data_IF_559676139498
#
_entry.id   IF_559676139498
#
_cell.length_a   1.000
_cell.length_b   1.000
_cell.length_c   1.000
_cell.angle_alpha   90.00
_cell.angle_beta   90.00
_cell.angle_gamma   90.00
#
_symmetry.space_group_name_H-M   'P 1'
#
loop_
_entity.id
_entity.type
_entity.pdbx_description
1 polymer ?
#
# COMPACT_ATOMS: atom_id res chain seq x y z
N UNK A 1 28.17 -18.83 15.88
CA UNK A 1 27.60 -17.41 15.52
C UNK A 1 26.25 -17.76 14.18
N UNK A 2 25.57 -18.37 14.13
CA UNK A 2 25.30 -18.72 12.69
C UNK A 2 24.64 -17.01 12.14
N UNK A 3 25.50 -17.62 10.90
CA UNK A 3 25.81 -16.27 9.65
C UNK A 3 24.01 -17.11 8.90
N UNK A 4 22.79 -17.06 10.01
CA UNK A 4 21.52 -17.26 9.08
C UNK A 4 21.15 -16.04 8.05
N UNK A 5 21.58 -15.55 7.26
CA UNK A 5 21.22 -14.83 6.53
C UNK A 5 20.03 -14.47 5.97
N UNK A 6 19.70 -13.62 6.62
CA UNK A 6 18.02 -12.77 6.93
C UNK A 6 17.86 -12.64 5.22
N UNK A 7 16.76 -13.85 4.78
CA UNK A 7 16.48 -14.09 3.40
C UNK A 7 15.16 -13.33 3.38
N UNK A 8 14.54 -12.44 4.51
CA UNK A 8 13.82 -11.88 4.02
C UNK A 8 14.12 -10.36 4.16
N UNK A 9 13.74 -9.40 3.34
CA UNK A 9 14.19 -8.39 3.09
C UNK A 9 12.92 -7.66 2.69
N UNK A 10 12.61 -6.47 2.91
CA UNK A 10 11.42 -5.29 1.97
C UNK A 10 11.41 -5.88 0.41
N UNK A 11 12.89 -5.85 -0.47
CA UNK A 11 12.89 -6.00 -1.70
C UNK A 11 11.89 -7.36 -2.08
N UNK A 12 12.40 -8.65 -1.39
CA UNK A 12 11.73 -9.83 -1.86
C UNK A 12 10.48 -9.40 -1.70
N UNK A 13 9.95 -8.73 -0.28
CA UNK A 13 8.66 -8.78 -0.11
C UNK A 13 7.57 -7.85 -1.27
N UNK A 14 8.40 -6.13 -1.34
CA UNK A 14 7.60 -5.29 -2.23
C UNK A 14 7.58 -6.68 -3.89
N UNK A 15 8.50 -6.82 -4.20
CA UNK A 15 8.15 -7.61 -5.32
C UNK A 15 7.50 -8.73 -5.67
N UNK A 16 6.82 -9.43 -4.70
CA UNK A 16 6.17 -10.42 -4.41
C UNK A 16 4.55 -9.44 -4.45
N UNK A 17 4.59 -8.83 -3.71
CA UNK A 17 3.14 -8.24 -2.99
C UNK A 17 3.10 -7.31 -4.28
N UNK A 18 3.69 -6.45 -4.88
CA UNK A 18 3.57 -5.95 -6.74
C UNK A 18 2.85 -7.09 -7.15
N UNK A 19 4.02 -8.19 -7.90
CA UNK A 19 3.09 -9.15 -8.78
C UNK A 19 1.97 -9.88 -8.62
N UNK A 20 1.88 -9.92 -7.40
CA UNK A 20 0.64 -10.79 -7.41
C UNK A 20 -0.84 -9.67 -7.04
N UNK A 21 -0.77 -8.20 -6.21
CA UNK A 21 -1.70 -7.68 -6.67
C UNK A 21 -1.70 -7.06 -7.92
N UNK A 22 -0.91 -7.21 -8.65
CA UNK A 22 -1.04 -7.19 -10.33
C UNK A 22 -2.21 -7.97 -10.97
N UNK A 23 -2.46 -9.08 -10.52
CA UNK A 23 -2.74 -10.04 -10.35
C UNK A 23 -4.39 -10.86 -9.86
N UNK A 24 -4.56 -9.80 -9.00
CA UNK A 24 -6.13 -9.53 -8.08
C UNK A 24 -6.67 -8.97 -8.54
N UNK A 25 -8.07 -9.62 -8.95
CA UNK A 25 -9.55 -9.29 -9.32
C UNK A 25 -9.76 -8.38 -8.01
N UNK A 26 -9.93 -6.83 -7.99
CA UNK A 26 -9.73 -6.22 -7.00
C UNK A 26 -11.79 -6.29 -7.38
N UNK A 27 -12.13 -6.13 -6.45
CA UNK A 27 -14.09 -5.64 -6.36
C UNK A 27 -14.07 -4.36 -6.17
N UNK A 28 -14.55 -3.23 -7.58
CA UNK A 28 -14.60 -2.05 -7.36
C UNK A 28 -15.73 -1.89 -5.88
N UNK A 29 -14.92 -0.86 -4.88
CA UNK A 29 -15.63 -0.16 -4.05
C UNK A 29 -17.14 0.14 -4.65
N UNK A 30 -18.00 -0.46 -3.96
CA UNK A 30 -19.63 0.33 -3.78
C UNK A 30 -19.65 2.30 -3.29
N UNK A 31 -20.14 2.74 -4.07
CA UNK A 31 -19.67 3.98 -3.24
C UNK A 31 -20.28 4.44 -1.68
N UNK A 32 -20.68 3.55 -1.07
CA UNK A 32 -20.82 3.21 0.71
C UNK A 32 -19.69 2.96 1.43
N UNK A 33 -19.27 1.85 0.19
CA UNK A 33 -17.51 1.50 1.55
C UNK A 33 -16.76 2.49 2.10
N UNK A 34 -16.27 2.68 2.92
CA UNK A 34 -15.75 3.39 3.77
C UNK A 34 -14.26 2.64 3.22
N UNK A 35 -13.09 3.69 3.49
CA UNK A 35 -11.39 3.07 3.04
C UNK A 35 -11.14 2.27 4.01
N UNK A 36 -11.35 2.18 5.48
CA UNK A 36 -11.00 0.90 6.07
C UNK A 36 -11.94 -0.38 6.19
N UNK A 37 -13.00 0.07 5.92
CA UNK A 37 -14.08 -1.33 5.57
C UNK A 37 -13.28 -1.66 3.86
N UNK A 38 -12.94 -1.47 2.91
CA UNK A 38 -12.67 -2.24 1.43
C UNK A 38 -11.27 -2.67 1.61
N UNK A 39 -10.18 -2.18 2.74
CA UNK A 39 -8.91 -2.68 2.99
C UNK A 39 -9.29 -3.61 3.89
N UNK A 40 -9.98 -3.45 5.01
CA UNK A 40 -10.20 -5.10 5.51
C UNK A 40 -10.76 -5.83 5.26
N UNK A 41 -11.77 -6.18 4.60
CA UNK A 41 -12.68 -7.04 4.00
C UNK A 41 -12.64 -7.51 2.94
N UNK A 42 -11.76 -6.53 1.75
CA UNK A 42 -11.14 -6.50 0.40
C UNK A 42 -9.34 -7.08 0.75
N UNK A 43 -8.79 -5.82 0.49
CA UNK A 43 -7.29 -6.00 0.31
C UNK A 43 -6.76 -7.18 1.29
N UNK A 44 -6.64 -6.53 2.82
CA UNK A 44 -5.68 -7.64 3.26
C UNK A 44 -6.15 -9.01 3.61
N UNK A 45 -7.52 -9.66 3.25
CA UNK A 45 -7.69 -11.30 3.15
C UNK A 45 -6.33 -11.39 2.09
N UNK A 46 -6.56 -11.13 0.77
CA UNK A 46 -5.79 -11.21 -0.45
C UNK A 46 -4.68 -11.30 -0.11
N UNK A 47 -4.00 -9.94 0.51
CA UNK A 47 -2.40 -10.22 0.90
C UNK A 47 -2.17 -10.59 1.79
N UNK A 48 -3.05 -11.52 2.81
CA UNK A 48 -2.62 -12.17 3.44
C UNK A 48 -2.77 -13.74 2.76
N UNK A 49 -3.13 -14.05 1.71
CA UNK A 49 -3.46 -15.45 1.06
C UNK A 49 -1.83 -15.27 0.27
N UNK A 50 -1.61 -14.43 -0.45
CA UNK A 50 -0.52 -14.45 -0.99
C UNK A 50 0.97 -14.56 -0.52
N UNK A 51 0.71 -13.90 1.25
CA UNK A 51 1.57 -14.44 1.98
C UNK A 51 1.82 -15.55 2.97
N UNK A 52 0.72 -16.78 2.67
CA UNK A 52 0.75 -17.80 3.90
C UNK A 52 1.89 -18.12 4.08
N UNK A 53 2.73 -18.59 3.48
CA UNK A 53 4.22 -19.21 3.54
C UNK A 53 5.37 -18.42 3.90
N UNK A 54 5.10 -17.39 4.15
CA UNK A 54 5.87 -16.56 4.73
C UNK A 54 5.50 -16.05 6.23
N UNK A 55 4.02 -15.88 6.16
CA UNK A 55 3.43 -16.11 7.33
C UNK A 55 3.64 -17.14 8.46
N UNK A 56 3.35 -18.14 7.77
CA UNK A 56 4.21 -19.21 8.75
C UNK A 56 5.94 -19.17 9.10
N UNK A 57 6.73 -18.31 8.54
CA UNK A 57 8.18 -18.54 8.96
C UNK A 57 7.94 -16.88 9.45
N UNK A 58 7.27 -16.43 10.05
CA UNK A 58 7.08 -15.44 10.73
C UNK A 58 6.86 -13.90 10.13
N UNK A 59 6.59 -13.75 9.24
CA UNK A 59 6.01 -12.16 8.31
C UNK A 59 4.81 -12.48 9.30
N UNK A 60 4.71 -11.05 9.52
CA UNK A 60 3.67 -10.08 10.43
C UNK A 60 2.54 -9.34 9.51
N UNK A 61 2.01 -9.36 8.90
CA UNK A 61 0.63 -8.37 7.83
C UNK A 61 -0.32 -8.58 9.13
N UNK A 62 -0.39 -6.85 9.71
CA UNK A 62 -1.71 -6.34 10.16
C UNK A 62 -2.57 -5.33 9.35
N UNK A 63 -3.40 -5.17 9.65
CA UNK A 63 -4.58 -4.16 9.03
C UNK A 63 -5.33 -3.33 10.08
N UNK A 64 -6.07 -2.12 9.54
CA UNK A 64 -6.57 -1.14 10.01
C UNK A 64 -7.37 -0.96 11.52
N UNK A 65 -7.70 -2.64 11.74
CA UNK A 65 -8.12 -2.55 12.81
C UNK A 65 -6.99 -2.70 14.53
N UNK A 66 -6.29 -3.21 13.74
CA UNK A 66 -4.92 -3.48 14.82
C UNK A 66 -3.73 -2.83 13.94
N UNK A 67 -3.56 -1.02 13.42
CA UNK A 67 -2.62 -0.89 12.98
C UNK A 67 -1.17 -0.99 13.59
N UNK A 68 -0.09 -1.02 13.09
CA UNK A 68 1.20 -0.60 13.84
C UNK A 68 1.28 0.78 13.53
N UNK A 69 1.25 1.19 14.99
CA UNK A 69 1.16 2.41 15.58
C UNK A 69 3.48 2.97 15.38
N UNK A 70 3.36 4.58 14.90
CA UNK A 70 4.10 5.37 14.73
C UNK A 70 4.51 6.48 15.41
N UNK A 71 5.29 6.77 15.48
CA UNK A 71 5.32 8.25 16.37
C UNK A 71 6.28 9.25 15.33
N UNK A 72 5.16 10.26 14.88
CA UNK A 72 5.44 11.87 14.15
C UNK A 72 6.19 13.00 14.47
N UNK A 73 7.16 13.81 15.12
CA UNK A 73 6.59 14.51 15.73
C UNK A 73 5.78 14.13 17.52
N UNK A 74 4.75 14.95 17.62
CA UNK A 74 3.74 14.95 18.78
C UNK A 74 2.57 14.05 18.43
N UNK A 75 2.48 13.28 17.53
CA UNK A 75 1.42 13.04 16.60
C UNK A 75 1.98 11.13 16.32
N UNK A 76 0.74 10.28 16.60
CA UNK A 76 0.88 9.48 15.99
C UNK A 76 0.39 9.27 14.46
N UNK A 77 1.08 8.00 14.07
CA UNK A 77 0.67 7.86 12.48
C UNK A 77 0.08 6.30 12.03
N UNK A 78 -0.35 5.83 11.84
CA UNK A 78 -1.26 4.36 11.34
C UNK A 78 -1.02 4.02 9.86
N UNK A 79 -0.67 3.24 9.18
CA UNK A 79 -0.72 2.64 8.36
C UNK A 79 -1.96 1.99 8.01
N UNK A 80 -2.83 2.06 7.05
CA UNK A 80 -4.11 0.68 6.85
C UNK A 80 -3.06 -0.28 7.25
N UNK A 81 -2.30 -0.69 6.33
CA UNK A 81 -1.75 -1.91 6.04
C UNK A 81 0.12 -1.92 6.54
N UNK A 82 0.31 -2.76 7.53
CA UNK A 82 2.02 -2.66 8.07
C UNK A 82 2.30 -4.41 7.35
N UNK A 83 3.62 -4.86 7.26
CA UNK A 83 3.95 -5.75 7.10
C UNK A 83 5.55 -5.77 7.26
N UNK A 84 5.69 -6.61 8.56
CA UNK A 84 7.04 -6.78 9.51
C UNK A 84 7.49 -8.36 9.28
N UNK A 85 9.02 -8.46 9.51
CA UNK A 85 9.16 -9.66 10.30
C UNK A 85 9.81 -9.57 11.06
N UNK A 86 9.91 -10.88 12.37
CA UNK A 86 10.12 -10.62 13.81
C UNK A 86 10.41 -9.47 14.41
N UNK A 87 9.06 -8.73 13.76
CA UNK A 87 8.92 -7.29 14.52
C UNK A 87 9.56 -6.26 13.80
N UNK A 88 10.38 -6.05 13.01
CA UNK A 88 11.05 -5.29 12.08
C UNK A 88 10.17 -4.79 10.89
N UNK A 89 9.82 -3.47 11.26
CA UNK A 89 8.77 -2.78 10.09
C UNK A 89 9.58 -2.79 8.94
N UNK A 90 8.46 -3.63 7.50
CA UNK A 90 9.51 -3.47 5.92
C UNK A 90 8.79 -2.95 5.26
N UNK A 91 7.38 -2.94 5.44
CA UNK A 91 6.52 -2.33 4.52
C UNK A 91 5.51 -1.78 5.12
N UNK A 92 5.09 -0.40 5.08
CA UNK A 92 3.31 0.46 5.32
C UNK A 92 3.31 0.38 3.93
N UNK A 93 1.62 0.31 4.33
CA UNK A 93 1.00 0.95 2.94
C UNK A 93 -0.44 1.41 3.33
N UNK A 94 -0.19 2.73 2.38
CA UNK A 94 -1.79 3.54 2.50
C UNK A 94 -2.72 3.48 1.33
N UNK A 95 -3.38 2.82 2.04
CA UNK A 95 -4.90 2.36 0.81
C UNK A 95 -5.83 3.55 0.60
N UNK A 96 -5.56 4.31 -0.70
CA UNK A 96 -6.56 5.58 -0.68
C UNK A 96 -7.81 5.16 -1.84
N UNK A 97 -9.06 5.29 -1.37
CA UNK A 97 -10.34 5.59 -2.50
C UNK A 97 -10.65 6.38 -3.12
N UNK A 98 -10.08 6.97 -3.88
CA UNK A 98 -10.15 8.57 -5.26
C UNK A 98 -12.13 8.13 -5.13
N UNK A 99 -12.48 9.32 -4.57
CA UNK A 99 -14.08 9.50 -4.96
C UNK A 99 -14.28 11.02 -6.07
N UNK A 100 -14.72 10.98 -6.37
CA UNK A 100 -15.05 12.74 -6.78
C UNK A 100 -14.79 14.02 -6.33
N UNK A 101 -15.71 14.06 -5.04
CA UNK A 101 -15.60 14.75 -4.23
C UNK A 101 -14.06 15.10 -3.50
N UNK A 102 -13.38 16.27 -3.32
CA UNK A 102 -12.11 16.29 -2.52
C UNK A 102 -11.22 15.74 -2.65
N UNK A 103 -11.24 15.02 -4.33
CA UNK A 103 -10.06 14.12 -4.62
C UNK A 103 -8.54 14.73 -4.17
N UNK A 104 -8.58 15.84 -4.73
CA UNK A 104 -6.97 16.55 -4.92
C UNK A 104 -6.73 16.27 -3.26
N UNK A 105 -7.27 16.68 -2.68
CA UNK A 105 -6.97 17.02 -0.72
C UNK A 105 -6.74 15.87 -0.25
N UNK A 106 -7.53 14.74 -0.74
CA UNK A 106 -7.28 13.15 -0.53
C UNK A 106 -6.00 12.71 -0.74
N UNK A 107 -6.08 12.69 -2.44
CA UNK A 107 -4.65 12.25 -2.72
C UNK A 107 -3.56 12.75 -2.13
N UNK A 108 -3.61 14.47 -1.82
CA UNK A 108 -2.44 15.02 -1.12
C UNK A 108 -1.91 14.45 0.09
N UNK A 109 -3.20 14.52 0.52
CA UNK A 109 -2.81 13.45 2.43
C UNK A 109 -2.29 11.95 2.84
N UNK A 110 -2.91 11.39 1.34
CA UNK A 110 -2.27 9.71 1.01
C UNK A 110 -0.53 10.14 1.03
N UNK A 111 -0.64 11.03 0.28
CA UNK A 111 1.26 11.24 -0.56
C UNK A 111 1.73 11.54 1.02
N UNK A 112 1.54 12.83 1.76
CA UNK A 112 1.77 13.13 2.74
C UNK A 112 2.69 12.00 4.00
N UNK A 113 1.24 11.56 4.21
CA UNK A 113 1.34 9.95 5.17
C UNK A 113 2.24 8.97 4.68
N UNK A 114 2.18 8.28 3.38
CA UNK A 114 3.22 7.00 2.97
C UNK A 114 4.61 7.64 2.83
N UNK A 115 5.20 9.50 2.54
CA UNK A 115 6.06 9.86 2.80
C UNK A 115 6.74 9.22 4.35
N UNK A 116 5.77 9.60 5.28
CA UNK A 116 6.20 10.09 6.75
C UNK A 116 6.54 8.15 6.63
N UNK A 117 5.33 7.16 6.55
CA UNK A 117 5.82 5.98 6.49
C UNK A 117 7.69 5.79 6.15
N UNK A 118 8.02 6.14 5.32
CA UNK A 118 9.29 5.89 4.62
C UNK A 118 10.37 6.31 5.54
N UNK A 119 9.92 8.16 5.63
CA UNK A 119 10.96 8.68 6.45
C UNK A 119 11.07 8.10 7.96
N UNK A 120 10.15 6.92 8.85
CA UNK A 120 10.51 6.73 10.20
C UNK A 120 10.05 5.07 10.80
N UNK A 121 9.56 4.56 10.26
CA UNK A 121 9.37 2.90 10.66
C UNK A 121 9.56 1.81 9.79
N UNK A 122 9.17 2.14 8.61
CA UNK A 122 9.28 1.19 7.27
C UNK A 122 10.49 2.12 6.60
N UNK A 123 10.92 0.58 6.50
CA UNK A 123 11.99 0.44 5.15
C UNK A 123 11.50 0.84 3.43
N UNK A 124 10.34 0.53 3.18
CA UNK A 124 9.92 1.70 2.19
C UNK A 124 8.09 1.36 2.80
N UNK A 125 7.83 2.21 1.53
CA UNK A 125 6.44 2.53 1.93
C UNK A 125 5.45 2.75 0.29
N UNK A 126 4.09 2.29 0.25
CA UNK A 126 3.55 2.20 -0.33
C UNK A 126 2.11 2.70 -0.25
N UNK A 127 1.79 3.81 -1.44
CA UNK A 127 0.44 4.85 -1.94
C UNK A 127 0.01 3.59 -2.56
N UNK A 128 -1.12 3.08 -2.42
CA UNK A 128 -2.21 2.18 -2.81
C UNK A 128 -3.45 3.12 -3.37
N UNK A 129 -3.46 3.67 -4.47
CA UNK A 129 -4.81 3.96 -5.27
C UNK A 129 -5.22 3.66 -5.71
N UNK A 130 -7.06 3.45 -5.78
CA UNK A 130 -7.59 2.94 -6.28
C UNK A 130 -8.89 3.58 -6.88
N UNK A 131 -8.77 3.96 -7.60
CA UNK A 131 -9.48 5.30 -8.40
C UNK A 131 -10.85 4.93 -9.23
N UNK A 132 -12.27 4.95 -8.46
CA UNK A 132 -13.10 4.81 -9.01
C UNK A 132 -14.11 5.17 -9.97
N UNK A 133 -13.43 6.71 -10.74
CA UNK A 133 -14.15 7.61 -12.01
C UNK A 133 -12.33 7.80 -12.58
N UNK A 134 -11.94 7.24 -13.79
CA UNK A 134 -10.71 8.28 -14.85
C UNK A 134 -11.33 9.71 -14.55
N UNK A 135 -10.15 10.85 -14.32
CA UNK A 135 -8.88 10.63 -15.03
C UNK A 135 -7.80 10.89 -14.60
N UNK A 136 -6.72 10.36 -13.06
CA UNK A 136 -6.01 11.29 -13.45
C UNK A 136 -4.65 11.13 -14.95
N UNK A 137 -4.28 11.66 -15.64
CA UNK A 137 -3.44 11.86 -16.69
C UNK A 137 -2.89 10.52 -16.37
N UNK A 138 -1.87 10.00 -17.13
CA UNK A 138 -0.69 9.41 -17.81
C UNK A 138 0.44 9.94 -16.98
N UNK A 139 0.46 11.29 -17.65
CA UNK A 139 1.96 12.32 -17.53
C UNK A 139 1.65 12.68 -15.84
N UNK A 140 1.14 12.73 -15.41
CA UNK A 140 0.69 13.14 -13.49
C UNK A 140 0.85 11.58 -13.21
N UNK A 141 0.54 10.78 -13.16
CA UNK A 141 0.99 9.31 -12.46
C UNK A 141 2.81 9.00 -12.53
N UNK A 142 3.06 9.98 -14.04
CA UNK A 142 4.34 9.49 -14.11
C UNK A 142 5.66 10.78 -13.31
N UNK A 143 4.79 11.74 -12.98
CA UNK A 143 5.57 12.96 -12.59
C UNK A 143 5.25 12.32 -11.01
N UNK A 144 4.38 12.04 -10.71
CA UNK A 144 3.83 11.67 -9.33
C UNK A 144 4.82 10.64 -8.62
N UNK A 145 4.73 9.25 -9.53
CA UNK A 145 5.58 8.56 -9.26
C UNK A 145 6.89 8.59 -9.14
N UNK A 146 7.75 9.57 -9.90
CA UNK A 146 8.87 9.87 -9.93
C UNK A 146 9.42 10.79 -8.56
N UNK A 147 8.55 11.65 -8.05
CA UNK A 147 8.39 12.22 -6.82
C UNK A 147 8.74 11.32 -5.87
N UNK A 148 7.67 10.32 -5.89
CA UNK A 148 7.79 9.63 -4.68
C UNK A 148 8.95 8.41 -4.47
N UNK A 149 9.61 7.74 -5.46
CA UNK A 149 10.41 7.62 -5.90
C UNK A 149 11.58 7.73 -5.28
N UNK A 150 12.25 9.38 -5.07
CA UNK A 150 13.06 9.75 -4.76
C UNK A 150 12.62 9.77 -3.32
N UNK A 151 11.65 9.21 -2.65
CA UNK A 151 11.47 9.19 -1.17
C UNK A 151 11.46 7.65 -0.46
N UNK A 152 11.69 6.64 -1.13
CA UNK A 152 11.08 5.24 -1.08
C UNK A 152 9.84 5.03 -1.25
N UNK A 153 8.97 5.64 -1.89
CA UNK A 153 7.80 5.20 -2.48
C UNK A 153 7.36 4.51 -3.27
N UNK A 154 6.49 3.75 -3.42
CA UNK A 154 6.57 2.71 -4.27
C UNK A 154 4.79 3.26 -4.46
N UNK A 155 4.37 3.86 -5.81
CA UNK A 155 3.39 4.02 -6.08
C UNK A 155 2.60 2.22 -6.27
N UNK A 156 1.38 2.25 -6.36
CA UNK A 156 0.55 1.53 -7.02
C UNK A 156 -0.85 1.79 -7.48
N UNK A 157 -1.41 2.43 -8.32
CA UNK A 157 -2.63 2.49 -9.29
C UNK A 157 -3.36 1.95 -9.85
N UNK A 158 -4.78 1.45 -9.11
CA UNK A 158 -6.06 0.95 -9.57
C UNK A 158 -6.76 2.00 -10.10
N UNK A 159 -7.62 1.72 -11.58
CA UNK A 159 -8.83 2.41 -12.37
C UNK A 159 -10.07 0.97 -12.49
N UNK A 160 -10.83 1.63 -11.98
CA UNK A 160 -12.40 0.95 -12.26
C UNK A 160 -13.33 1.72 -13.44
N UNK A 161 -12.83 2.45 -14.08
CA UNK A 161 -13.94 3.27 -14.85
C UNK A 161 -13.77 2.82 -16.41
N UNK A 162 -12.96 1.79 -16.50
CA UNK A 162 -12.54 1.20 -18.18
C UNK A 162 -13.13 -0.15 -17.87
N UNK A 163 -13.49 -0.88 -18.94
CA UNK A 163 -13.83 -2.28 -18.97
C UNK A 163 -12.96 -2.76 -18.70
N UNK A 164 -11.87 -2.63 -19.04
CA UNK A 164 -10.25 -3.28 -18.35
C UNK A 164 -9.96 -3.38 -17.11
N UNK A 165 -10.41 -4.11 -16.51
CA UNK A 165 -10.00 -4.19 -14.92
C UNK A 165 -7.85 -4.47 -14.96
N UNK A 166 -7.98 -3.90 -16.01
CA UNK A 166 -5.63 -3.26 -16.22
C UNK A 166 -5.07 -2.72 -15.82
N UNK A 167 -4.87 -3.32 -14.40
CA UNK A 167 -3.74 -2.68 -13.94
C UNK A 167 -2.51 -1.68 -14.45
N UNK A 168 -3.12 -0.64 -14.44
CA UNK A 168 -2.11 0.10 -15.09
C UNK A 168 -0.64 0.58 -13.65
N UNK A 169 -0.27 -0.41 -13.96
CA UNK A 169 1.04 -0.57 -13.25
C UNK A 169 2.16 -0.08 -13.35
N UNK A 170 2.61 1.13 -12.77
CA UNK A 170 3.66 2.05 -13.02
C UNK A 170 5.22 1.81 -11.99
N UNK A 171 5.78 1.04 -12.31
CA UNK A 171 6.75 0.87 -11.57
C UNK A 171 7.91 1.83 -11.54
#
# INVERSE_FOLDING_TARGET
MDNQKNDFNSYKVLKKLISTIQKIELIKPENVVKEIAYTKYTLLPHIKEIFTEEIKKGLIIRGPINPLKGKFFDGDYLSDISISFKRKPLIGIEVKLLKSEGRHQSLSTAIGQTVIYSLKQYERAILLIIDEKLNIDKDELTMLRKSLYKNNVTLIYFNFSKNDNQLRFMD
#
